data_IF_908112756486
#
_entry.id   IF_908112756486
#
_cell.length_a   1.000
_cell.length_b   1.000
_cell.length_c   1.000
_cell.angle_alpha   90.00
_cell.angle_beta   90.00
_cell.angle_gamma   90.00
#
_symmetry.space_group_name_H-M   'P 1'
#
loop_
_entity.id
_entity.type
_entity.pdbx_description
1 polymer ?
#
# COMPACT_ATOMS: atom_id res chain seq x y z
N UNK A 1 8.64 -25.85 6.36
CA UNK A 1 7.18 -25.60 5.84
C UNK A 1 6.19 -24.80 6.24
N UNK A 2 5.89 -24.64 7.52
CA UNK A 2 4.33 -24.08 7.45
C UNK A 2 4.88 -22.31 8.10
N UNK A 3 6.33 -22.35 8.49
CA UNK A 3 6.49 -20.70 9.04
C UNK A 3 6.84 -19.89 7.65
N UNK A 4 7.59 -20.57 6.71
CA UNK A 4 8.42 -20.03 5.60
C UNK A 4 6.64 -19.91 4.28
N UNK A 5 5.85 -20.61 4.90
CA UNK A 5 4.75 -20.27 3.55
C UNK A 5 3.84 -19.24 4.63
N UNK A 6 3.28 -18.79 5.65
CA UNK A 6 3.09 -17.77 6.62
C UNK A 6 3.80 -15.93 5.77
N UNK A 7 5.09 -16.77 6.23
CA UNK A 7 5.83 -15.33 5.74
C UNK A 7 5.48 -14.88 4.39
N UNK A 8 6.03 -16.30 3.48
CA UNK A 8 5.42 -15.59 1.99
C UNK A 8 3.97 -15.26 2.08
N UNK A 9 3.26 -15.64 2.44
CA UNK A 9 1.73 -15.03 2.78
C UNK A 9 1.56 -13.79 2.89
N UNK A 10 2.50 -13.60 3.91
CA UNK A 10 2.74 -12.06 4.51
C UNK A 10 3.67 -10.67 3.36
N UNK A 11 4.43 -11.62 3.25
CA UNK A 11 5.27 -10.59 2.15
C UNK A 11 4.21 -10.06 0.78
N UNK A 12 3.33 -11.10 0.41
CA UNK A 12 2.37 -11.21 -0.92
C UNK A 12 1.45 -10.23 -0.49
N UNK A 13 1.07 -10.44 0.77
CA UNK A 13 -0.21 -9.21 1.08
C UNK A 13 0.51 -7.81 1.49
N UNK A 14 1.52 -7.79 1.72
CA UNK A 14 2.56 -6.31 2.11
C UNK A 14 2.33 -5.85 0.32
N UNK A 15 2.73 -6.62 -0.47
CA UNK A 15 2.44 -5.92 -1.80
C UNK A 15 1.23 -5.77 -2.54
N UNK A 16 0.97 -6.47 -2.24
CA UNK A 16 -1.07 -6.31 -2.71
C UNK A 16 -1.39 -4.38 -2.03
N UNK A 17 -1.01 -4.40 -0.55
CA UNK A 17 -1.85 -3.40 0.03
C UNK A 17 -0.89 -2.21 -0.27
N UNK A 18 0.47 -2.49 -0.85
CA UNK A 18 1.42 -1.25 -1.56
C UNK A 18 0.72 -0.65 -2.74
N UNK A 19 0.19 -1.75 -3.54
CA UNK A 19 -0.44 -1.23 -4.67
C UNK A 19 -1.73 -0.33 -4.81
N UNK A 20 -2.32 -0.53 -3.62
CA UNK A 20 -3.26 0.33 -3.00
C UNK A 20 -4.44 0.02 -3.95
N UNK A 21 -4.96 1.49 -4.65
CA UNK A 21 -6.22 1.16 -5.90
C UNK A 21 -5.38 0.06 -6.98
N UNK A 22 -4.50 -0.47 -6.88
CA UNK A 22 -3.95 -1.03 -8.30
C UNK A 22 -3.62 0.35 -9.31
N UNK A 23 -2.74 -0.89 -10.61
CA UNK A 23 -1.70 0.08 -11.38
C UNK A 23 -2.09 1.20 -12.02
N UNK A 24 -3.74 0.51 -12.54
CA UNK A 24 -4.14 1.29 -13.22
C UNK A 24 -5.04 3.09 -12.55
N UNK A 25 -4.89 3.26 -11.44
CA UNK A 25 -5.15 4.35 -10.19
C UNK A 25 -3.89 4.61 -9.92
N UNK A 26 -3.35 4.28 -10.24
CA UNK A 26 -1.01 4.98 -9.94
C UNK A 26 -1.37 5.40 -11.14
N UNK A 27 -1.21 5.44 -12.30
CA UNK A 27 -0.55 5.85 -13.48
C UNK A 27 -2.10 6.65 -13.44
N UNK A 28 -3.18 6.73 -13.81
CA UNK A 28 -3.89 7.65 -13.33
C UNK A 28 -3.57 9.19 -12.64
N UNK A 29 -3.16 8.58 -11.55
CA UNK A 29 -2.81 9.79 -10.70
C UNK A 29 -1.79 10.67 -11.38
N UNK A 30 -0.72 9.68 -11.31
CA UNK A 30 0.70 10.60 -12.21
C UNK A 30 0.26 11.52 -13.34
N UNK A 31 -0.77 10.44 -14.48
CA UNK A 31 -1.19 11.32 -15.51
C UNK A 31 -1.60 12.51 -15.46
N UNK A 32 -2.25 12.82 -14.37
CA UNK A 32 -3.37 14.13 -14.02
C UNK A 32 -2.17 14.98 -13.11
N UNK A 33 -0.82 14.52 -13.19
CA UNK A 33 0.03 15.34 -12.68
C UNK A 33 0.40 15.39 -11.02
N UNK A 34 -0.68 14.59 -10.45
CA UNK A 34 -0.55 14.32 -9.04
C UNK A 34 -0.21 13.01 -8.77
N UNK A 35 0.88 12.94 -7.57
CA UNK A 35 1.58 11.71 -6.39
C UNK A 35 0.40 10.96 -6.17
N UNK A 36 0.55 9.62 -5.67
CA UNK A 36 -0.06 9.16 -5.03
C UNK A 36 0.24 9.12 -3.00
N UNK A 37 -0.76 9.05 -2.61
CA UNK A 37 -0.54 9.50 -1.24
C UNK A 37 0.64 8.87 -0.56
N UNK A 38 1.22 7.43 -0.48
CA UNK A 38 3.24 7.16 -0.23
C UNK A 38 3.82 8.03 -1.03
N UNK A 39 3.43 8.44 -1.95
CA UNK A 39 4.55 9.04 -2.37
C UNK A 39 4.85 10.87 -1.86
N UNK A 40 3.32 11.52 -1.55
CA UNK A 40 3.48 12.75 -0.74
C UNK A 40 3.92 11.70 0.71
N UNK A 41 3.67 11.41 1.19
CA UNK A 41 4.09 11.11 2.47
C UNK A 41 5.53 10.96 2.55
N UNK A 42 6.15 10.24 1.52
CA UNK A 42 7.80 10.08 1.17
C UNK A 42 8.31 11.47 1.17
N UNK A 43 7.85 12.47 0.63
CA UNK A 43 8.29 13.29 0.57
C UNK A 43 8.19 14.61 1.40
N UNK A 44 7.15 14.58 2.24
CA UNK A 44 6.66 15.42 3.84
C UNK A 44 7.72 14.93 5.02
N UNK A 45 8.09 13.76 5.25
CA UNK A 45 8.85 13.40 6.33
C UNK A 45 10.18 12.58 6.00
N UNK A 46 10.85 12.76 7.11
CA UNK A 46 12.69 12.53 6.85
C UNK A 46 12.65 10.96 6.58
N UNK A 47 13.71 10.77 5.54
CA UNK A 47 13.73 9.38 4.95
C UNK A 47 14.13 8.59 6.26
N UNK A 48 13.13 7.12 6.09
CA UNK A 48 13.56 5.99 6.89
C UNK A 48 13.04 6.39 8.11
N UNK A 49 12.24 7.96 8.29
CA UNK A 49 11.28 7.91 9.34
C UNK A 49 9.69 7.75 9.60
N UNK A 50 9.19 6.72 8.44
CA UNK A 50 8.02 6.58 8.34
C UNK A 50 7.64 5.08 8.86
N UNK A 51 6.62 4.69 9.61
CA UNK A 51 6.10 3.64 10.78
C UNK A 51 4.63 3.71 9.72
N UNK A 52 4.12 2.72 9.31
CA UNK A 52 2.73 2.69 8.62
C UNK A 52 2.00 1.66 9.77
N UNK A 53 1.14 2.22 9.77
CA UNK A 53 -0.07 1.13 11.17
C UNK A 53 -0.89 0.76 9.71
N UNK A 54 -1.64 -0.10 10.44
CA UNK A 54 -3.28 -0.55 9.95
C UNK A 54 -3.21 -0.68 8.34
N UNK A 55 -2.13 -1.59 7.37
CA UNK A 55 -1.68 -2.05 6.16
C UNK A 55 -2.37 -2.60 5.70
N UNK A 56 -3.44 -3.55 6.43
CA UNK A 56 -4.19 -4.86 6.27
C UNK A 56 -5.69 -4.75 6.49
N UNK A 57 -6.15 -3.34 6.55
CA UNK A 57 -7.25 -3.31 7.35
C UNK A 57 -8.11 -2.77 5.90
N UNK A 58 -8.96 -3.25 6.01
CA UNK A 58 -10.37 -3.60 5.02
C UNK A 58 -11.29 -2.80 6.01
N UNK A 59 -12.25 -2.29 5.04
CA UNK A 59 -13.76 -1.68 5.47
C UNK A 59 -14.69 -3.14 5.24
N UNK A 60 -15.75 -2.78 6.43
CA UNK A 60 -16.51 -4.16 6.92
C UNK A 60 -17.92 -3.84 6.18
N UNK A 61 -17.97 -2.43 5.54
CA UNK A 61 -19.33 -2.52 4.45
C UNK A 61 -19.19 -3.06 3.87
N UNK A 62 -20.58 -4.36 3.46
CA UNK A 62 -20.90 -5.37 2.25
C UNK A 62 -21.47 -4.57 1.23
N UNK A 63 -21.60 -3.45 1.02
CA UNK A 63 -22.45 -2.69 -0.12
C UNK A 63 -21.32 -1.33 -0.48
N UNK A 64 -20.76 -0.46 -1.67
CA UNK A 64 -20.37 0.05 -1.67
C UNK A 64 -20.48 0.53 -3.42
#
# INVERSE_FOLDING_TARGET
MDREKRLAQLKAGRAEALLGGGEKRIISQHKKGKLTARERIKLLVDPDSFEEFDMFVTHRCADF
#
